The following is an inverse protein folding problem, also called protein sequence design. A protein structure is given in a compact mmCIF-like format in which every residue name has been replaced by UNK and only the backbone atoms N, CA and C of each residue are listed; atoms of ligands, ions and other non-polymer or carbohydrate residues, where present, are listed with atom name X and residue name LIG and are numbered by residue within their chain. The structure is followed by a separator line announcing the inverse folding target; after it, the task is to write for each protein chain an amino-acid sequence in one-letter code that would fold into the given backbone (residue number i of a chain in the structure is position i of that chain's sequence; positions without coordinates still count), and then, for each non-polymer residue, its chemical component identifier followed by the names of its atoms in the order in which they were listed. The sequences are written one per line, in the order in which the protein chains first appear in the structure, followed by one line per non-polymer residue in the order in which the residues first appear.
data_IF_439653605429
#
_entry.id   IF_439653605429
#
_cell.length_a   1.000
_cell.length_b   1.000
_cell.length_c   1.000
_cell.angle_alpha   90.00
_cell.angle_beta   90.00
_cell.angle_gamma   90.00
#
_symmetry.space_group_name_H-M   'P 1'
#
loop_
_entity.id
_entity.type
_entity.pdbx_description
1 polymer ?
#
# COMPACT_ATOMS: atom_id res chain seq x y z
N UNK A 1 -26.19 31.80 5.21
CA UNK A 1 -25.25 30.48 5.39
C UNK A 1 -25.67 29.13 4.45
N UNK A 2 -24.43 28.58 3.26
CA UNK A 2 -24.75 28.12 2.23
C UNK A 2 -25.35 26.72 2.95
N UNK A 3 -26.86 26.07 1.77
CA UNK A 3 -27.44 24.58 2.37
C UNK A 3 -26.40 23.71 2.04
N UNK A 4 -25.60 22.63 2.65
CA UNK A 4 -24.46 21.90 2.05
C UNK A 4 -24.88 20.91 1.16
N UNK A 5 -24.04 21.01 0.24
CA UNK A 5 -24.44 20.34 -1.34
C UNK A 5 -24.61 18.99 -0.90
N UNK A 6 -25.79 18.10 -0.94
CA UNK A 6 -25.91 17.02 -1.15
C UNK A 6 -25.33 16.13 -2.22
N UNK A 7 -24.94 15.27 -2.60
CA UNK A 7 -24.60 14.42 -3.53
C UNK A 7 -25.88 13.50 -3.89
N UNK A 8 -26.20 13.60 -5.30
CA UNK A 8 -27.66 12.90 -5.80
C UNK A 8 -27.58 11.69 -5.75
N UNK A 9 -26.37 10.77 -5.48
CA UNK A 9 -25.77 9.22 -5.29
C UNK A 9 -25.32 8.79 -4.22
N UNK A 10 -26.22 7.79 -4.02
CA UNK A 10 -25.94 6.94 -2.44
C UNK A 10 -24.30 6.89 -2.54
N UNK A 11 -23.74 6.43 -1.45
CA UNK A 11 -22.98 6.30 -0.78
C UNK A 11 -22.09 5.17 -1.55
N UNK A 12 -20.92 4.77 -1.91
CA UNK A 12 -19.85 3.41 -2.94
C UNK A 12 -19.30 2.90 -1.76
N UNK A 13 -19.62 1.97 -1.45
CA UNK A 13 -18.41 1.29 -0.77
C UNK A 13 -17.39 0.63 -1.13
N UNK A 14 -16.71 0.87 -0.77
CA UNK A 14 -14.91 0.16 -1.50
C UNK A 14 -14.30 -0.72 -0.62
N UNK A 15 -15.18 -1.46 -0.58
CA UNK A 15 -15.04 -2.63 0.34
C UNK A 15 -13.37 -3.94 0.48
N UNK A 16 -12.34 -2.86 0.46
CA UNK A 16 -11.28 -3.45 0.65
C UNK A 16 -10.77 -2.78 -0.64
N UNK A 17 -11.05 -2.50 -1.64
CA UNK A 17 -10.19 -1.70 -2.83
C UNK A 17 -9.44 -0.70 -2.51
N UNK A 18 -9.51 0.58 -1.13
CA UNK A 18 -8.66 1.10 -0.44
C UNK A 18 -7.53 0.43 -0.17
N UNK A 19 -7.79 -0.49 1.08
CA UNK A 19 -6.64 -0.97 1.74
C UNK A 19 -6.08 -1.77 0.64
N UNK A 20 -5.95 -2.57 -0.85
CA UNK A 20 -5.16 -3.21 -1.67
C UNK A 20 -4.81 -2.01 -2.17
N UNK A 21 -5.13 -0.95 -2.61
CA UNK A 21 -4.92 0.51 -3.60
C UNK A 21 -3.42 0.92 -2.74
N UNK A 22 -4.13 1.17 -1.34
CA UNK A 22 -2.53 2.02 -0.70
C UNK A 22 -1.62 0.81 -0.09
N UNK A 23 -2.08 -0.57 0.35
CA UNK A 23 -1.12 -1.15 0.95
C UNK A 23 -1.20 -2.63 0.20
N UNK A 24 -1.29 -2.54 -0.79
CA UNK A 24 -1.25 -3.84 -1.98
C UNK A 24 0.07 -3.44 -2.43
N UNK A 25 1.35 -4.45 -1.91
CA UNK A 25 2.78 -4.17 -2.56
C UNK A 25 3.46 -5.81 -3.27
N UNK A 26 3.98 -5.84 -4.67
CA UNK A 26 4.45 -7.02 -5.08
C UNK A 26 5.66 -6.81 -4.95
N UNK A 27 6.33 -7.31 -3.33
CA UNK A 27 7.93 -7.43 -3.38
C UNK A 27 8.64 -8.67 -4.43
N UNK A 28 9.79 -7.77 -5.00
CA UNK A 28 10.36 -8.84 -5.16
C UNK A 28 11.32 -10.24 -4.91
N UNK A 29 10.98 -11.46 -5.25
CA UNK A 29 11.56 -12.24 -5.48
C UNK A 29 13.13 -11.83 -5.33
N UNK A 30 14.05 -12.39 -4.35
CA UNK A 30 15.59 -12.73 -3.72
C UNK A 30 15.81 -11.01 -3.80
N UNK A 31 15.46 -10.33 -3.50
CA UNK A 31 15.65 -9.26 -2.68
C UNK A 31 15.62 -8.60 -1.29
N UNK A 32 16.43 -8.94 -0.65
CA UNK A 32 16.67 -8.68 0.93
C UNK A 32 15.69 -7.39 1.34
N UNK A 33 16.11 -6.58 0.85
CA UNK A 33 14.87 -4.94 1.17
C UNK A 33 13.73 -4.93 1.06
N UNK A 34 13.31 -5.74 0.13
CA UNK A 34 11.97 -5.74 -0.39
C UNK A 34 11.16 -7.01 1.03
N UNK A 35 11.77 -7.74 0.98
CA UNK A 35 11.61 -9.04 2.13
C UNK A 35 11.76 -8.24 3.42
N UNK A 36 12.57 -7.53 3.86
CA UNK A 36 12.96 -6.94 5.52
C UNK A 36 11.57 -6.07 5.31
N UNK A 37 11.27 -4.89 4.39
CA UNK A 37 10.21 -4.32 3.98
C UNK A 37 8.50 -4.85 4.24
N UNK A 38 8.42 -6.39 3.65
CA UNK A 38 7.20 -6.58 3.84
C UNK A 38 7.18 -7.55 5.19
N UNK A 39 8.13 -8.06 5.69
CA UNK A 39 7.83 -8.30 6.97
C UNK A 39 7.52 -6.96 7.88
N UNK A 40 8.12 -5.87 7.65
CA UNK A 40 7.98 -4.71 8.24
C UNK A 40 6.31 -4.01 8.30
N UNK A 41 5.93 -4.10 7.11
CA UNK A 41 4.62 -4.14 6.85
C UNK A 41 3.75 -4.82 7.54
N UNK A 42 3.61 -6.19 7.78
CA UNK A 42 2.93 -7.18 8.35
C UNK A 42 3.05 -6.70 9.91
N UNK A 43 4.34 -6.57 10.62
CA UNK A 43 4.35 -5.63 11.95
C UNK A 43 3.66 -4.77 12.31
N UNK A 44 3.62 -4.25 11.24
CA UNK A 44 2.58 -2.55 11.03
C UNK A 44 1.21 -2.40 11.08
N UNK A 45 0.82 -3.67 10.42
CA UNK A 45 -0.54 -3.84 10.15
C UNK A 45 -0.90 -4.43 11.36
N UNK A 46 -0.28 -5.37 12.15
CA UNK A 46 -0.94 -6.10 13.40
C UNK A 46 -1.01 -5.11 14.36
N UNK A 47 0.18 -4.32 14.25
CA UNK A 47 0.29 -3.21 15.19
C UNK A 47 -1.04 -2.08 14.89
N UNK A 48 -1.21 -1.96 13.97
CA UNK A 48 -2.38 -0.74 13.27
C UNK A 48 -2.07 0.48 13.41
N UNK A 49 -0.52 0.54 12.74
CA UNK A 49 0.37 1.46 12.48
C UNK A 49 0.25 1.67 11.19
N UNK A 50 -0.78 2.65 10.57
CA UNK A 50 -0.89 2.70 9.36
C UNK A 50 -0.13 3.70 8.26
N UNK A 51 1.03 4.49 9.13
CA UNK A 51 1.94 5.22 8.92
C UNK A 51 2.73 4.91 8.47
N UNK A 52 3.62 3.92 9.36
CA UNK A 52 4.84 2.68 8.97
C UNK A 52 4.31 2.05 7.66
N UNK A 53 3.11 1.29 8.02
CA UNK A 53 2.46 0.31 6.94
C UNK A 53 2.48 0.81 5.39
N UNK A 54 2.03 2.25 5.45
CA UNK A 54 2.09 3.07 4.60
C UNK A 54 3.64 3.06 3.45
N UNK A 55 4.34 3.76 4.59
CA UNK A 55 5.84 4.02 4.00
C UNK A 55 6.83 3.02 3.77
N UNK A 56 6.38 1.97 4.26
CA UNK A 56 7.15 0.25 3.69
C UNK A 56 6.64 -0.06 2.06
N UNK A 57 5.33 -0.05 2.00
CA UNK A 57 4.53 -0.12 0.89
C UNK A 57 5.28 0.57 -0.22
N UNK A 58 5.13 2.07 0.61
CA UNK A 58 5.81 3.20 -0.70
C UNK A 58 7.41 2.65 -1.16
N UNK A 59 8.05 2.05 0.02
CA UNK A 59 9.18 1.97 -0.13
C UNK A 59 9.46 0.58 -1.31
N UNK A 60 8.92 -0.31 -0.92
CA UNK A 60 8.63 -1.73 -1.89
C UNK A 60 8.46 -1.17 -3.18
N UNK A 61 7.30 -0.19 -3.32
CA UNK A 61 7.29 0.24 -5.02
C UNK A 61 7.81 0.64 -5.61
N UNK A 62 8.94 1.47 -4.76
CA UNK A 62 9.67 2.86 -5.92
C UNK A 62 10.86 2.08 -5.25
N UNK A 63 11.43 0.79 -4.88
CA UNK A 63 12.51 0.47 -4.96
C UNK A 63 13.19 -0.22 -6.11
N UNK A 64 14.36 0.57 -6.53
CA UNK A 64 15.01 0.72 -7.86
C UNK A 64 15.64 -1.31 -7.76
N UNK A 65 15.46 -2.17 -8.40
CA UNK A 65 15.38 -3.60 -8.60
C UNK A 65 16.45 -3.53 -9.63
N UNK A 66 17.56 -3.87 -10.00
CA UNK A 66 18.89 -4.37 -11.29
C UNK A 66 17.68 -5.18 -12.14
N UNK A 67 17.57 -4.29 -13.18
CA UNK A 67 16.62 -5.13 -14.00
C UNK A 67 17.07 -6.10 -14.29
N UNK A 68 16.84 -7.89 -14.40
CA UNK A 68 17.81 -8.73 -14.90
C UNK A 68 17.64 -8.73 -16.61
N UNK A 69 18.88 -8.42 -16.65
CA UNK A 69 18.91 -8.66 -18.34
C UNK A 69 18.65 -10.13 -18.47
N UNK A 70 17.76 -10.34 -19.43
CA UNK A 70 16.94 -11.21 -19.52
C UNK A 70 18.53 -11.89 -20.98
N UNK A 71 18.83 -13.12 -20.53
CA UNK A 71 19.65 -13.70 -21.40
C UNK A 71 19.47 -13.61 -22.91
#
# INVERSE_FOLDING_TARGET
MTSPRTYPLPAVELAGLVDDYLYGCQPVADCGVCTALAAELTGAREAKDHGTAYDAVAEIRNHPHPVKRKP
#
